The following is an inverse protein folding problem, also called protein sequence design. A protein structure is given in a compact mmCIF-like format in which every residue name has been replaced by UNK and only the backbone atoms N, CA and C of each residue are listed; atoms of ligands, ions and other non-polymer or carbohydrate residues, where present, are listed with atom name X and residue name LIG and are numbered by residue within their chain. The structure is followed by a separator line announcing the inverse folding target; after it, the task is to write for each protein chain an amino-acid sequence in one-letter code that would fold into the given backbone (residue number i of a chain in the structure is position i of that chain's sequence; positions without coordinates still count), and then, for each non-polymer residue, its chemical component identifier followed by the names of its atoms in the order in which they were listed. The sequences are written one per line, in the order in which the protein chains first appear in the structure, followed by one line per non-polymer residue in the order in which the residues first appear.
data_IF_493726245774
#
_entry.id   IF_493726245774
#
_cell.length_a   1.000
_cell.length_b   1.000
_cell.length_c   1.000
_cell.angle_alpha   90.00
_cell.angle_beta   90.00
_cell.angle_gamma   90.00
#
_symmetry.space_group_name_H-M   'P 1'
#
loop_
_entity.id
_entity.type
_entity.pdbx_description
1 polymer ?
#
# COMPACT_ATOMS: atom_id res chain seq x y z
N UNK A 1 -3.38 -10.70 -21.88
CA UNK A 1 -3.45 -11.52 -20.37
C UNK A 1 -2.79 -10.27 -19.50
N UNK A 2 -3.80 -10.05 -18.20
CA UNK A 2 -3.73 -8.88 -17.32
C UNK A 2 -2.10 -9.46 -16.62
N UNK A 3 -1.67 -8.27 -16.28
CA UNK A 3 -0.28 -8.01 -15.73
C UNK A 3 -0.57 -9.32 -14.21
N UNK A 4 0.66 -10.05 -14.08
CA UNK A 4 0.23 -10.87 -13.04
C UNK A 4 0.88 -9.56 -11.71
N UNK A 5 -0.77 -9.37 -10.74
CA UNK A 5 -0.41 -8.19 -9.61
C UNK A 5 0.03 -9.01 -8.59
N UNK A 6 0.74 -10.05 -8.72
CA UNK A 6 1.40 -10.67 -7.47
C UNK A 6 2.16 -9.30 -6.74
N UNK A 7 2.47 -9.70 -5.38
CA UNK A 7 3.71 -9.11 -4.76
C UNK A 7 4.68 -9.29 -4.86
N UNK A 8 5.31 -10.43 -5.74
CA UNK A 8 6.70 -10.97 -6.31
C UNK A 8 6.76 -10.32 -7.49
N UNK A 9 5.69 -9.96 -8.53
CA UNK A 9 6.15 -9.23 -9.82
C UNK A 9 6.23 -7.60 -9.82
N UNK A 10 5.20 -7.02 -8.52
CA UNK A 10 5.47 -5.88 -8.46
C UNK A 10 6.80 -5.62 -7.70
N UNK A 11 7.48 -6.49 -6.83
CA UNK A 11 8.52 -6.29 -5.77
C UNK A 11 9.64 -6.35 -7.33
N UNK A 12 9.76 -7.21 -8.35
CA UNK A 12 10.56 -7.48 -9.38
C UNK A 12 10.63 -5.85 -10.00
N UNK A 13 9.48 -5.33 -10.55
CA UNK A 13 9.18 -4.73 -11.06
C UNK A 13 9.86 -3.05 -9.98
N UNK A 14 9.50 -2.84 -8.93
CA UNK A 14 10.28 -1.88 -8.29
C UNK A 14 11.36 -2.13 -8.24
N UNK A 15 12.32 -3.10 -8.07
CA UNK A 15 13.62 -3.76 -7.93
C UNK A 15 14.78 -2.94 -9.65
N UNK A 16 13.67 -3.25 -10.78
CA UNK A 16 14.36 -2.77 -11.76
C UNK A 16 14.13 -1.30 -12.22
N UNK A 17 13.22 -0.39 -11.49
CA UNK A 17 13.27 0.97 -11.48
C UNK A 17 14.03 1.85 -10.42
N UNK A 18 13.75 1.18 -9.00
CA UNK A 18 15.62 0.95 -8.40
C UNK A 18 16.45 1.34 -9.23
N UNK A 19 16.97 0.40 -9.86
CA UNK A 19 17.74 -0.61 -11.02
C UNK A 19 18.66 0.50 -11.85
N UNK A 20 17.53 1.25 -12.68
CA UNK A 20 17.10 1.80 -13.66
C UNK A 20 17.34 3.44 -13.35
N UNK A 21 17.07 4.28 -12.47
CA UNK A 21 17.98 5.00 -11.50
C UNK A 21 19.02 5.09 -10.73
N UNK A 22 19.18 4.13 -10.33
CA UNK A 22 20.83 3.63 -9.67
C UNK A 22 20.44 4.48 -8.67
N UNK A 23 18.87 3.98 -7.69
CA UNK A 23 18.97 4.60 -5.86
C UNK A 23 18.18 3.51 -5.52
N UNK A 24 19.27 2.31 -5.51
CA UNK A 24 18.62 1.24 -4.39
C UNK A 24 19.08 1.27 -3.24
N UNK A 25 20.38 1.89 -2.88
CA UNK A 25 21.30 2.34 -1.91
C UNK A 25 20.55 3.95 -1.34
N UNK A 26 19.25 4.34 -2.06
CA UNK A 26 18.84 5.74 -1.07
C UNK A 26 17.72 5.72 -1.16
N UNK A 27 16.98 3.97 -1.23
CA UNK A 27 15.76 4.14 -0.38
C UNK A 27 15.38 3.97 1.16
N UNK A 28 14.68 4.60 1.74
CA UNK A 28 14.39 4.82 3.26
C UNK A 28 13.57 4.29 3.39
N UNK A 29 12.09 4.62 2.57
CA UNK A 29 10.81 3.90 3.19
C UNK A 29 9.99 3.51 1.83
N UNK A 30 8.74 3.23 1.25
CA UNK A 30 7.84 2.95 1.04
C UNK A 30 6.58 3.28 1.33
N UNK A 31 5.57 4.15 0.60
CA UNK A 31 4.34 4.41 1.12
C UNK A 31 3.32 3.25 0.43
N UNK A 32 2.51 2.45 0.92
CA UNK A 32 1.53 1.44 0.06
C UNK A 32 0.23 1.66 0.69
N UNK A 33 -1.11 0.99 0.24
CA UNK A 33 -2.26 1.29 0.62
C UNK A 33 -2.68 -0.10 1.28
N UNK A 34 -3.55 -0.60 1.60
CA UNK A 34 -3.48 -1.47 2.61
C UNK A 34 -4.12 -2.79 1.72
N UNK A 35 -3.25 -3.14 1.01
CA UNK A 35 -3.66 -4.13 0.15
C UNK A 35 -2.81 -5.77 0.51
N UNK A 36 -3.56 -6.94 0.43
CA UNK A 36 -2.49 -7.98 0.79
C UNK A 36 -1.40 -8.03 -0.34
N UNK A 37 -1.51 -7.96 -1.47
CA UNK A 37 -0.38 -7.84 -2.79
C UNK A 37 0.87 -7.35 -2.34
N UNK A 38 0.63 -5.81 -1.54
CA UNK A 38 1.27 -4.40 -1.21
C UNK A 38 2.29 -5.02 -0.33
N UNK A 39 1.82 -5.78 1.15
CA UNK A 39 2.18 -6.41 2.24
C UNK A 39 3.53 -7.26 1.93
N UNK A 40 2.79 -8.43 0.21
CA UNK A 40 3.96 -9.40 -0.05
C UNK A 40 5.11 -8.94 -0.85
N UNK A 41 4.72 -7.29 -1.75
CA UNK A 41 5.67 -6.58 -2.55
C UNK A 41 6.92 -6.34 -1.41
N UNK A 42 6.36 -5.38 0.00
CA UNK A 42 7.37 -4.89 0.45
C UNK A 42 8.04 -5.79 1.27
N UNK A 43 7.51 -6.74 1.82
CA UNK A 43 8.68 -8.19 2.53
C UNK A 43 9.48 -8.48 1.53
N UNK A 44 9.15 -8.29 -0.25
CA UNK A 44 10.20 -9.15 -0.89
C UNK A 44 11.12 -8.01 -1.10
N UNK A 45 10.54 -6.69 -1.67
CA UNK A 45 11.94 -5.75 -1.56
C UNK A 45 12.58 -5.37 -0.54
N UNK A 46 12.21 -5.42 0.67
CA UNK A 46 13.10 -5.72 2.30
C UNK A 46 14.12 -6.53 1.92
N UNK A 47 13.54 -8.23 2.03
CA UNK A 47 14.75 -8.98 1.72
C UNK A 47 15.63 -8.65 1.03
N UNK A 48 14.98 -8.15 -0.73
CA UNK A 48 16.37 -7.98 -1.64
C UNK A 48 17.28 -7.03 -1.08
N UNK A 49 16.63 -6.16 -0.75
CA UNK A 49 17.65 -4.61 -0.16
C UNK A 49 18.40 -4.69 1.15
N UNK A 50 17.66 -5.47 1.83
CA UNK A 50 18.70 -6.03 3.05
C UNK A 50 19.80 -6.89 2.68
N UNK A 51 20.17 -7.88 2.01
CA UNK A 51 20.97 -8.66 1.57
C UNK A 51 22.49 -7.20 0.80
N UNK A 52 21.77 -6.53 -0.16
CA UNK A 52 22.78 -5.43 -0.35
C UNK A 52 23.37 -4.82 0.82
N UNK A 53 22.72 -4.86 1.95
CA UNK A 53 22.54 -3.78 3.13
C UNK A 53 22.73 -2.33 2.44
N UNK A 54 21.74 -2.13 1.59
CA UNK A 54 21.32 -0.83 1.59
C UNK A 54 19.87 -0.81 2.09
N UNK A 55 19.47 -0.83 3.59
CA UNK A 55 18.50 -0.50 4.46
C UNK A 55 18.53 -0.17 5.50
N UNK A 56 18.86 1.24 5.79
CA UNK A 56 18.67 2.17 6.99
C UNK A 56 18.34 1.41 7.85
N UNK A 57 18.44 1.72 9.06
CA UNK A 57 18.12 1.15 10.53
C UNK A 57 17.83 -0.68 9.94
N UNK A 58 18.32 -1.31 9.13
CA UNK A 58 18.02 -2.85 8.82
C UNK A 58 16.39 -2.77 8.28
N UNK A 59 15.93 -1.72 7.79
CA UNK A 59 14.59 -1.50 7.05
C UNK A 59 13.42 -1.40 8.13
N UNK A 60 13.82 -0.83 9.70
CA UNK A 60 12.20 -0.82 10.50
C UNK A 60 11.31 -0.19 10.01
N UNK A 61 11.30 0.97 9.42
CA UNK A 61 10.88 1.98 8.75
C UNK A 61 10.54 1.94 7.52
N UNK A 62 10.73 0.85 6.48
CA UNK A 62 10.68 0.91 5.38
C UNK A 62 9.45 0.71 5.00
N UNK A 63 8.08 0.29 5.62
CA UNK A 63 6.62 0.42 5.23
C UNK A 63 5.75 1.06 5.62
N UNK A 64 5.22 2.09 5.14
CA UNK A 64 4.65 3.09 5.80
C UNK A 64 3.30 2.60 4.93
N UNK A 65 2.22 2.62 5.36
CA UNK A 65 0.40 3.11 5.34
C UNK A 65 -0.02 4.43 4.59
N UNK A 66 -0.80 4.00 3.34
CA UNK A 66 -1.02 5.22 3.19
C UNK A 66 -2.28 5.83 4.06
N UNK A 67 -1.73 7.07 4.84
CA UNK A 67 -2.90 7.67 5.41
C UNK A 67 -4.20 7.95 5.06
N UNK A 68 -4.20 8.62 3.85
CA UNK A 68 -5.40 8.31 2.98
C UNK A 68 -6.28 7.31 2.99
N UNK A 69 -5.63 6.30 2.64
CA UNK A 69 -6.47 5.13 2.51
C UNK A 69 -6.68 4.48 3.81
N UNK A 70 -6.26 4.76 4.98
CA UNK A 70 -6.79 4.41 5.81
C UNK A 70 -7.88 5.51 6.29
N UNK A 71 -7.89 6.92 6.37
CA UNK A 71 -8.36 7.72 6.18
C UNK A 71 -9.78 6.98 5.56
N UNK A 72 -9.88 6.60 4.24
CA UNK A 72 -11.03 6.02 3.59
C UNK A 72 -11.88 4.52 3.92
N UNK A 73 -11.17 3.69 4.70
CA UNK A 73 -11.57 2.95 5.59
C UNK A 73 -12.36 2.95 6.58
N UNK A 74 -11.69 4.17 7.61
CA UNK A 74 -12.74 4.63 8.61
C UNK A 74 -13.72 5.36 8.45
N UNK A 75 -13.56 6.09 7.44
CA UNK A 75 -14.75 6.93 6.88
C UNK A 75 -16.23 5.78 5.95
N UNK A 76 -15.78 4.53 5.52
CA UNK A 76 -16.23 3.53 4.95
C UNK A 76 -16.88 2.58 6.15
N UNK A 77 -16.80 2.29 6.86
CA UNK A 77 -16.68 1.55 7.75
C UNK A 77 -17.88 2.04 8.71
N UNK A 78 -17.65 3.86 9.20
CA UNK A 78 -19.01 4.65 10.01
C UNK A 78 -19.82 4.38 8.65
N UNK A 79 -19.66 4.94 7.86
CA UNK A 79 -20.76 4.96 6.70
C UNK A 79 -21.56 3.63 6.69
N UNK A 80 -21.04 2.49 7.29
CA UNK A 80 -21.93 1.33 6.98
C UNK A 80 -22.58 1.49 8.42
N UNK A 81 -22.05 1.94 9.42
CA UNK A 81 -22.42 1.62 10.42
C UNK A 81 -24.07 2.55 10.80
N UNK A 82 -23.97 3.74 9.93
CA UNK A 82 -25.04 4.59 9.75
C UNK A 82 -26.26 4.51 8.39
N UNK A 83 -25.53 3.64 7.75
CA UNK A 83 -26.29 3.27 6.76
C UNK A 83 -28.03 3.07 6.49
N UNK A 84 -28.65 2.51 7.70
CA UNK A 84 -30.03 2.81 7.72
C UNK A 84 -30.60 4.11 8.00
N UNK A 85 -29.62 5.13 9.03
CA UNK A 85 -30.17 6.48 9.07
C UNK A 85 -30.25 7.34 7.41
N UNK A 86 -28.82 7.04 6.72
CA UNK A 86 -28.71 7.55 6.04
C UNK A 86 -29.92 6.80 4.47
N UNK A 87 -30.20 5.97 4.92
CA UNK A 87 -31.37 5.28 4.13
C UNK A 87 -32.83 5.77 3.99
N UNK A 88 -32.74 6.04 5.19
CA UNK A 88 -34.16 6.99 5.55
C UNK A 88 -34.47 7.90 5.21
N UNK A 89 -32.96 9.11 5.34
CA UNK A 89 -32.98 10.14 5.19
C UNK A 89 -33.09 10.50 3.34
N UNK A 90 -32.57 9.50 2.56
CA UNK A 90 -32.39 9.81 0.93
C UNK A 90 -34.20 9.22 0.55
N UNK A 91 -34.70 8.48 1.47
CA UNK A 91 -36.32 8.45 1.01
C UNK A 91 -37.31 9.57 1.17
N UNK A 92 -37.03 10.12 1.98
CA UNK A 92 -37.51 11.59 2.27
C UNK A 92 -37.58 12.66 1.92
N UNK A 93 -36.48 12.59 0.91
CA UNK A 93 -36.00 13.51 -0.02
C UNK A 93 -36.32 12.91 -1.72
N UNK A 94 -37.12 11.68 -1.72
CA UNK A 94 -37.46 11.04 -2.98
C UNK A 94 -38.43 11.61 -3.40
N UNK A 95 -39.55 12.62 -3.00
CA UNK A 95 -40.76 12.97 -2.82
C UNK A 95 -40.21 14.37 -3.50
#
# INVERSE_FOLDING_TARGET
MEPPHTGRELALKVLEMLSDWGIEKKVFSITLDNASANDSMQNFLKEHLGISNSLLLKGEYFHIRCSAHVLNLIVQDGLKTISDALHKIRQSIAY
#
